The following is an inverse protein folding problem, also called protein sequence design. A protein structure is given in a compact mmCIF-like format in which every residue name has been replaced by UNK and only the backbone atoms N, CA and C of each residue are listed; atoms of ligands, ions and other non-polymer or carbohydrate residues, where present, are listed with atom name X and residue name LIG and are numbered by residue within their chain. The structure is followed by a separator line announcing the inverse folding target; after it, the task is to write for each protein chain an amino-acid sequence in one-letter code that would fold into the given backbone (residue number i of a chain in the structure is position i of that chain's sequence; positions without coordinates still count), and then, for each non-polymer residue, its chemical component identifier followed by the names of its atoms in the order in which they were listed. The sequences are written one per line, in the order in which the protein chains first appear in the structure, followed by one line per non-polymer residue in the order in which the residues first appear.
data_IF_765934554732
#
_entry.id   IF_765934554732
#
_cell.length_a   1.000
_cell.length_b   1.000
_cell.length_c   1.000
_cell.angle_alpha   90.00
_cell.angle_beta   90.00
_cell.angle_gamma   90.00
#
_symmetry.space_group_name_H-M   'P 1'
#
loop_
_entity.id
_entity.type
_entity.pdbx_description
1 polymer ?
#
# COMPACT_ATOMS: atom_id res chain seq x y z
N UNK A 1 -4.10 12.20 -0.23
CA UNK A 1 -3.50 12.13 1.58
C UNK A 1 -3.01 11.11 1.34
N UNK A 2 -1.96 10.72 2.24
CA UNK A 2 -0.91 9.62 2.25
C UNK A 2 -1.00 9.33 3.81
N UNK A 3 -1.16 8.21 4.03
CA UNK A 3 -1.41 7.93 5.51
C UNK A 3 0.39 7.46 5.55
N UNK A 4 1.32 8.08 6.68
CA UNK A 4 2.55 7.39 6.90
C UNK A 4 2.33 6.67 8.45
N UNK A 5 2.49 5.04 7.92
CA UNK A 5 2.92 4.20 9.00
C UNK A 5 3.84 3.71 9.19
N UNK A 6 4.36 3.46 10.48
CA UNK A 6 5.53 3.16 10.97
C UNK A 6 5.29 1.18 11.41
N UNK A 7 6.12 0.38 10.61
CA UNK A 7 6.43 -1.04 11.00
C UNK A 7 7.86 -1.24 11.81
N UNK A 8 7.19 -2.12 12.94
CA UNK A 8 7.70 -2.78 13.57
C UNK A 8 7.91 -4.78 13.17
N UNK A 9 9.30 -5.42 12.73
CA UNK A 9 9.47 -6.61 12.63
C UNK A 9 10.67 -6.83 13.49
N UNK A 10 10.34 -8.10 14.37
CA UNK A 10 10.97 -9.02 15.18
C UNK A 10 11.00 -10.18 15.11
N UNK A 11 12.47 -10.76 14.93
CA UNK A 11 12.55 -12.10 15.17
C UNK A 11 13.97 -12.50 16.12
N UNK A 12 12.94 -13.69 17.08
CA UNK A 12 14.37 -13.52 18.16
C UNK A 12 14.39 -15.26 17.99
N UNK A 13 15.69 -15.65 18.41
CA UNK A 13 16.16 -17.29 18.62
C UNK A 13 16.83 -17.27 19.72
N UNK A 14 15.85 -17.98 20.58
CA UNK A 14 16.59 -18.27 21.76
C UNK A 14 17.06 -19.87 21.86
N UNK A 15 18.51 -20.04 22.17
CA UNK A 15 19.49 -21.50 22.04
C UNK A 15 19.65 -22.15 23.27
N UNK A 16 19.03 -23.53 23.64
CA UNK A 16 19.56 -24.05 25.13
C UNK A 16 21.27 -23.82 25.58
N UNK A 17 21.74 -23.19 24.55
CA UNK A 17 23.33 -23.53 24.89
C UNK A 17 24.40 -22.39 24.01
N UNK A 18 25.15 -22.21 24.35
CA UNK A 18 26.32 -21.29 23.56
C UNK A 18 26.60 -21.85 21.83
N UNK A 19 25.78 -21.34 20.83
CA UNK A 19 26.23 -21.49 19.77
C UNK A 19 27.25 -20.53 18.84
N UNK A 20 27.61 -21.27 18.27
CA UNK A 20 28.88 -20.05 16.53
C UNK A 20 27.87 -20.18 16.26
N UNK A 21 27.70 -18.67 15.94
CA UNK A 21 26.85 -18.45 14.25
C UNK A 21 27.60 -18.32 13.10
N UNK A 22 27.36 -18.90 12.05
CA UNK A 22 28.43 -18.38 10.72
C UNK A 22 27.90 -17.58 10.20
N UNK A 23 28.21 -17.01 9.09
CA UNK A 23 28.28 -15.61 8.90
C UNK A 23 26.37 -15.59 8.08
N UNK A 24 25.95 -14.71 8.75
CA UNK A 24 24.30 -14.67 8.35
C UNK A 24 24.40 -13.50 7.79
N UNK A 25 23.15 -13.89 5.96
CA UNK A 25 22.72 -12.87 5.04
C UNK A 25 21.07 -12.22 5.58
N UNK A 26 21.19 -11.28 5.73
CA UNK A 26 19.87 -10.81 5.97
C UNK A 26 18.96 -10.11 4.73
N UNK A 27 18.28 -10.17 4.64
CA UNK A 27 17.48 -9.17 3.46
C UNK A 27 16.15 -8.45 3.82
N UNK A 28 16.32 -7.85 4.80
CA UNK A 28 15.04 -7.36 5.87
C UNK A 28 14.90 -5.66 5.27
N UNK A 29 15.76 -5.61 4.03
CA UNK A 29 15.96 -3.94 3.61
C UNK A 29 15.04 -3.83 2.37
N UNK A 30 13.82 -2.86 2.15
CA UNK A 30 13.78 -2.56 1.10
C UNK A 30 14.08 -2.58 -0.44
N UNK A 31 13.52 -2.96 -1.36
CA UNK A 31 14.30 -3.50 -2.66
C UNK A 31 14.74 -2.10 -3.13
N UNK A 32 15.09 -1.81 -3.97
CA UNK A 32 15.63 -0.02 -4.68
C UNK A 32 14.25 0.24 -5.45
N UNK A 33 13.91 -0.68 -6.10
CA UNK A 33 12.52 -0.97 -7.26
C UNK A 33 11.35 -0.59 -6.10
N UNK A 34 11.05 -0.25 -4.99
CA UNK A 34 9.93 -0.67 -3.85
C UNK A 34 8.87 1.06 -4.75
N UNK A 35 8.20 1.02 -4.43
CA UNK A 35 7.07 2.06 -5.32
C UNK A 35 6.41 2.98 -4.07
N UNK A 36 6.53 2.37 -2.99
CA UNK A 36 6.03 3.22 -1.48
C UNK A 36 6.92 3.53 -1.00
N UNK A 37 6.95 5.01 -0.89
CA UNK A 37 8.42 5.95 0.06
C UNK A 37 8.76 5.21 1.13
N UNK A 38 9.87 5.18 1.11
CA UNK A 38 10.35 4.90 2.20
C UNK A 38 11.47 5.70 3.37
N UNK A 39 10.67 6.31 4.18
CA UNK A 39 11.47 7.57 5.28
C UNK A 39 12.23 6.84 6.28
N UNK A 40 12.06 5.86 6.20
CA UNK A 40 13.16 5.58 7.34
C UNK A 40 12.97 4.44 7.74
N UNK A 41 14.81 3.47 7.85
CA UNK A 41 15.07 2.33 7.92
C UNK A 41 16.47 2.13 9.00
N UNK A 42 15.56 1.25 9.93
CA UNK A 42 16.80 0.74 10.93
C UNK A 42 16.56 -0.73 10.69
N UNK A 43 17.76 -1.07 10.75
CA UNK A 43 18.67 -2.79 11.57
C UNK A 43 19.11 -2.80 12.45
N UNK A 44 18.50 -3.53 13.66
CA UNK A 44 19.31 -4.20 15.11
C UNK A 44 19.66 -5.46 15.05
N UNK A 45 20.76 -5.83 15.14
CA UNK A 45 21.33 -7.44 15.38
C UNK A 45 21.98 -7.58 16.10
N UNK A 46 21.12 -8.57 17.10
CA UNK A 46 22.23 -9.05 18.32
C UNK A 46 22.76 -10.20 17.66
N UNK A 47 23.99 -10.77 18.41
CA UNK A 47 24.64 -9.87 19.17
C UNK A 47 24.90 -9.03 18.91
N UNK A 48 25.13 -7.34 19.67
CA UNK A 48 26.06 -6.60 19.19
C UNK A 48 27.48 -6.33 18.79
N UNK A 49 28.46 -7.30 19.34
CA UNK A 49 29.23 -7.23 19.15
C UNK A 49 29.85 -8.27 17.46
N UNK A 50 29.73 -7.73 16.47
CA UNK A 50 29.40 -8.17 15.39
C UNK A 50 30.24 -7.28 14.06
N UNK A 51 30.60 -8.05 12.87
CA UNK A 51 30.85 -7.12 11.64
C UNK A 51 29.55 -7.41 10.65
N UNK A 52 28.98 -6.14 10.23
CA UNK A 52 28.22 -5.78 8.84
C UNK A 52 29.02 -5.49 8.40
N UNK A 53 28.77 -6.22 6.67
CA UNK A 53 28.81 -5.85 5.21
C UNK A 53 27.67 -5.71 4.43
N UNK A 54 27.44 -4.51 4.03
CA UNK A 54 26.13 -4.21 2.71
C UNK A 54 26.72 -4.44 1.74
N UNK A 55 25.60 -5.42 0.59
CA UNK A 55 26.24 -5.45 -0.75
C UNK A 55 24.88 -5.60 -1.13
N UNK A 56 24.95 -5.55 -2.54
CA UNK A 56 23.85 -6.37 -3.56
C UNK A 56 23.93 -7.75 -3.87
N UNK A 57 22.79 -8.33 -4.11
CA UNK A 57 23.00 -9.55 -5.00
C UNK A 57 23.02 -9.70 -6.56
N UNK A 58 23.46 -10.57 -7.07
CA UNK A 58 22.98 -10.53 -8.60
C UNK A 58 21.87 -9.64 -8.99
N UNK A 59 20.73 -10.00 -8.08
CA UNK A 59 19.91 -9.38 -8.52
C UNK A 59 19.02 -7.55 -8.24
N UNK A 60 20.21 -7.27 -7.67
CA UNK A 60 20.42 -6.08 -6.90
C UNK A 60 19.61 -5.65 -5.66
N UNK A 61 19.04 -7.08 -5.00
CA UNK A 61 18.39 -6.89 -3.70
C UNK A 61 19.45 -6.28 -2.75
N UNK A 62 19.21 -5.69 -1.70
CA UNK A 62 20.16 -5.28 -0.48
C UNK A 62 20.02 -6.59 0.64
N UNK A 63 21.61 -6.52 0.68
CA UNK A 63 21.80 -8.09 1.40
C UNK A 63 22.59 -7.48 2.71
N UNK A 64 22.60 -7.99 4.00
CA UNK A 64 23.49 -7.40 4.82
C UNK A 64 24.35 -8.79 5.13
N UNK A 65 25.61 -8.97 5.69
CA UNK A 65 26.17 -9.86 5.78
C UNK A 65 26.98 -9.72 7.07
N UNK A 66 26.29 -10.45 7.94
CA UNK A 66 26.52 -10.42 9.14
C UNK A 66 28.31 -11.05 9.63
N UNK A 67 28.51 -10.99 10.27
CA UNK A 67 29.40 -12.43 11.11
C UNK A 67 30.15 -12.20 12.45
N UNK A 68 29.67 -12.47 13.16
CA UNK A 68 29.93 -13.01 15.10
C UNK A 68 31.39 -13.91 15.00
N UNK A 69 31.72 -13.01 15.32
CA UNK A 69 33.37 -13.54 16.60
C UNK A 69 32.85 -14.82 17.48
N UNK A 70 32.07 -13.89 18.63
CA UNK A 70 31.82 -14.77 20.04
C UNK A 70 30.36 -15.68 19.88
N UNK A 71 30.50 -16.91 20.63
CA UNK A 71 29.16 -17.48 21.14
C UNK A 71 28.64 -16.54 21.61
N UNK A 72 27.33 -17.04 20.86
CA UNK A 72 25.72 -16.53 22.00
C UNK A 72 24.20 -17.38 21.53
N UNK A 73 23.92 -17.29 23.04
CA UNK A 73 22.66 -17.44 23.41
C UNK A 73 21.49 -17.09 22.76
N UNK A 74 21.55 -16.39 22.15
CA UNK A 74 20.82 -15.26 21.82
C UNK A 74 20.47 -14.60 20.21
N UNK A 75 20.21 -15.43 18.98
CA UNK A 75 20.70 -13.99 17.64
C UNK A 75 19.15 -13.37 17.35
N UNK A 76 19.07 -12.29 17.43
CA UNK A 76 17.80 -11.24 17.68
C UNK A 76 18.17 -10.26 16.44
N UNK A 77 17.13 -10.65 15.09
CA UNK A 77 16.65 -9.18 14.35
C UNK A 77 15.55 -8.67 14.07
N UNK A 78 15.82 -7.02 14.21
CA UNK A 78 15.14 -6.09 14.34
C UNK A 78 14.94 -4.93 13.17
N UNK A 79 13.66 -4.74 12.81
CA UNK A 79 13.55 -3.77 11.51
C UNK A 79 12.55 -2.89 11.74
N UNK A 80 12.42 -1.47 11.75
CA UNK A 80 11.70 -0.87 11.81
C UNK A 80 11.79 0.40 10.43
N UNK A 81 10.80 0.31 10.42
CA UNK A 81 10.23 0.92 8.62
C UNK A 81 9.43 2.27 9.21
N UNK A 82 9.59 3.25 8.54
CA UNK A 82 8.31 4.57 8.07
C UNK A 82 8.46 4.45 6.81
N UNK A 83 7.13 4.34 6.39
CA UNK A 83 6.62 3.70 4.72
C UNK A 83 5.30 4.89 4.66
N UNK A 84 5.11 5.35 3.49
CA UNK A 84 4.22 6.17 3.34
C UNK A 84 3.33 5.38 2.24
N UNK A 85 2.42 5.09 2.75
CA UNK A 85 1.22 4.59 2.36
C UNK A 85 0.32 5.63 0.75
N UNK A 86 0.53 5.33 -0.14
CA UNK A 86 0.68 5.94 -1.49
C UNK A 86 -0.29 5.60 -2.03
N UNK A 87 -1.62 5.44 -2.24
CA UNK A 87 -2.14 4.74 -3.20
C UNK A 87 -1.98 4.47 -4.71
N UNK A 88 -1.02 2.92 -5.30
CA UNK A 88 -0.79 2.75 -6.11
C UNK A 88 -1.61 2.23 -7.23
N UNK A 89 -1.93 2.66 -8.24
CA UNK A 89 -2.52 2.13 -9.46
C UNK A 89 -1.56 0.77 -10.39
N UNK A 90 -1.89 0.00 -9.80
CA UNK A 90 -1.60 -1.30 -10.34
C UNK A 90 -1.14 -1.80 -11.79
N UNK A 91 -1.75 -0.87 -12.88
CA UNK A 91 -1.86 -1.03 -13.84
C UNK A 91 -1.53 0.61 -14.73
N UNK A 92 -1.08 0.97 -13.76
CA UNK A 92 -0.28 2.43 -14.87
C UNK A 92 1.20 1.95 -15.48
N UNK A 93 0.60 1.49 -16.57
CA UNK A 93 2.03 0.93 -17.14
C UNK A 93 1.61 0.90 -18.53
N UNK A 94 2.67 1.11 -19.64
CA UNK A 94 2.54 0.43 -21.43
C UNK A 94 3.08 -0.87 -21.16
N UNK A 95 2.00 -1.42 -22.31
CA UNK A 95 3.05 -3.05 -22.94
C UNK A 95 3.11 -2.49 -23.96
N UNK A 96 4.14 -3.30 -24.44
CA UNK A 96 4.71 -3.51 -26.11
C UNK A 96 3.74 -4.03 -26.81
N UNK A 97 3.51 -3.52 -27.94
CA UNK A 97 2.24 -3.66 -29.12
C UNK A 97 2.39 -5.63 -29.19
N UNK A 98 3.60 -6.18 -29.37
CA UNK A 98 3.83 -8.05 -29.37
C UNK A 98 3.34 -8.38 -28.15
N UNK A 99 3.25 -7.85 -27.20
CA UNK A 99 3.05 -8.49 -26.16
C UNK A 99 1.89 -8.24 -25.23
N UNK A 100 0.96 -7.01 -25.83
CA UNK A 100 -0.27 -6.60 -25.92
C UNK A 100 -1.57 -8.12 -25.60
N UNK A 101 -1.13 -9.11 -26.71
CA UNK A 101 -1.88 -10.25 -26.42
C UNK A 101 -1.15 -11.32 -25.94
N UNK A 102 -1.42 -12.41 -25.18
CA UNK A 102 -0.28 -13.41 -25.33
C UNK A 102 -1.19 -14.46 -26.09
N UNK A 103 -0.48 -15.85 -26.59
CA UNK A 103 0.70 -15.57 -26.24
C UNK A 103 1.80 -15.00 -27.49
N UNK A 104 2.72 -14.73 -26.79
CA UNK A 104 3.78 -13.68 -27.84
C UNK A 104 5.17 -14.78 -27.34
N UNK A 105 6.43 -14.01 -27.99
CA UNK A 105 8.06 -14.46 -27.67
C UNK A 105 8.41 -12.75 -27.10
N UNK A 106 9.10 -13.53 -26.32
CA UNK A 106 10.29 -12.53 -26.17
C UNK A 106 11.31 -12.29 -26.94
N UNK A 107 12.48 -10.90 -27.40
CA UNK A 107 12.80 -11.13 -28.30
C UNK A 107 14.26 -11.60 -27.74
N UNK A 108 15.01 -11.83 -28.90
CA UNK A 108 16.08 -12.99 -28.35
C UNK A 108 16.92 -12.10 -27.41
N UNK A 109 17.49 -10.96 -27.09
CA UNK A 109 18.82 -10.19 -26.19
C UNK A 109 17.75 -10.63 -25.00
N UNK A 110 16.42 -9.74 -24.79
CA UNK A 110 15.72 -9.58 -23.91
C UNK A 110 15.42 -11.09 -23.04
N UNK A 111 15.66 -12.10 -23.87
CA UNK A 111 14.85 -13.24 -23.59
C UNK A 111 15.92 -14.50 -22.60
N UNK A 112 17.32 -14.16 -23.81
CA UNK A 112 18.67 -14.56 -23.53
C UNK A 112 19.00 -13.81 -21.35
N UNK A 113 18.55 -12.23 -21.17
CA UNK A 113 18.67 -11.60 -19.76
C UNK A 113 17.41 -12.40 -18.87
N UNK A 114 16.17 -12.80 -19.49
CA UNK A 114 15.63 -13.06 -18.62
C UNK A 114 15.69 -14.73 -18.27
N UNK A 115 16.55 -15.19 -18.42
CA UNK A 115 16.61 -16.71 -18.49
C UNK A 115 16.39 -17.31 -17.50
N UNK A 116 17.49 -17.10 -16.51
CA UNK A 116 17.04 -17.54 -14.84
C UNK A 116 15.15 -17.51 -14.70
N UNK A 117 14.41 -16.49 -14.94
CA UNK A 117 13.34 -16.62 -14.51
C UNK A 117 11.97 -17.18 -15.45
N UNK A 118 12.77 -17.83 -16.48
CA UNK A 118 12.04 -18.88 -17.79
C UNK A 118 12.32 -20.07 -17.19
N UNK A 119 13.19 -20.82 -16.18
CA UNK A 119 13.92 -21.66 -15.79
C UNK A 119 12.36 -22.53 -15.29
N UNK A 120 12.32 -23.77 -16.05
CA UNK A 120 10.59 -24.71 -15.86
C UNK A 120 11.56 -25.26 -14.78
N UNK A 121 12.15 -25.71 -12.76
CA UNK A 121 12.38 -26.14 -11.44
C UNK A 121 11.20 -27.30 -11.68
N UNK A 122 10.41 -27.17 -11.32
CA UNK A 122 8.85 -28.19 -11.22
C UNK A 122 8.18 -28.42 -12.50
N UNK A 123 8.07 -29.78 -12.74
CA UNK A 123 7.23 -30.38 -13.84
C UNK A 123 6.34 -31.36 -13.06
N UNK A 124 5.67 -31.75 -12.10
CA UNK A 124 4.82 -33.04 -11.61
C UNK A 124 3.50 -32.80 -12.61
N UNK A 125 2.57 -34.02 -12.22
CA UNK A 125 1.52 -34.12 -13.02
C UNK A 125 0.89 -33.06 -12.82
N UNK A 126 0.36 -32.70 -12.02
CA UNK A 126 -0.98 -31.99 -11.27
C UNK A 126 -0.46 -30.46 -11.53
N UNK A 127 1.03 -30.37 -11.69
CA UNK A 127 1.27 -28.51 -12.45
C UNK A 127 0.80 -28.77 -14.19
N UNK A 128 1.26 -30.10 -14.41
CA UNK A 128 0.74 -29.98 -15.77
C UNK A 128 -0.37 -29.61 -16.59
N UNK A 129 -0.91 -30.64 -15.64
CA UNK A 129 -2.76 -30.47 -15.44
C UNK A 129 -3.70 -29.82 -15.45
N UNK A 130 -2.81 -28.65 -14.32
CA UNK A 130 -3.16 -27.08 -13.56
C UNK A 130 -3.36 -26.18 -15.15
N UNK A 131 -1.69 -26.58 -15.78
CA UNK A 131 -1.45 -25.06 -17.25
C UNK A 131 -2.58 -25.58 -18.64
N UNK A 132 -2.32 -26.84 -18.22
CA UNK A 132 -3.22 -27.41 -19.45
C UNK A 132 -4.69 -26.82 -19.40
N UNK A 133 -5.18 -26.68 -18.55
CA UNK A 133 -6.58 -25.96 -18.38
C UNK A 133 -6.58 -24.65 -18.57
N UNK A 134 -5.26 -24.08 -18.86
CA UNK A 134 -5.46 -22.43 -19.50
C UNK A 134 -5.34 -22.84 -21.45
N UNK A 135 -6.30 -21.91 -21.60
CA UNK A 135 -6.91 -21.88 -22.83
C UNK A 135 -5.41 -20.85 -23.37
N UNK A 136 -5.23 -21.49 -24.56
CA UNK A 136 -3.95 -21.20 -25.44
C UNK A 136 -4.12 -20.07 -26.86
N UNK A 137 -5.42 -19.51 -26.62
CA UNK A 137 -6.55 -18.56 -27.72
C UNK A 137 -5.61 -16.93 -27.53
N UNK A 138 -5.55 -16.64 -28.91
CA UNK A 138 -5.32 -15.12 -28.21
C UNK A 138 -5.95 -13.90 -27.52
N UNK A 139 -5.26 -13.08 -26.09
CA UNK A 139 -6.23 -12.43 -25.27
C UNK A 139 -5.75 -12.07 -24.92
N UNK A 140 -6.01 -10.54 -24.28
CA UNK A 140 -4.85 -9.65 -23.62
C UNK A 140 -4.35 -9.97 -22.48
N UNK A 141 -2.82 -9.53 -22.53
CA UNK A 141 -1.61 -10.17 -21.64
C UNK A 141 -2.69 -10.04 -20.18
N UNK A 142 -2.69 -8.90 -20.13
CA UNK A 142 -3.13 -8.53 -18.36
C UNK A 142 -4.62 -9.10 -17.94
N UNK A 143 -5.07 -9.17 -19.20
CA UNK A 143 -6.62 -9.92 -18.81
C UNK A 143 -6.07 -11.34 -18.38
N UNK A 144 -5.36 -12.24 -18.99
CA UNK A 144 -4.90 -13.54 -19.04
C UNK A 144 -4.23 -13.29 -17.39
N UNK A 145 -3.74 -12.17 -16.93
CA UNK A 145 -3.06 -12.45 -15.55
C UNK A 145 -3.93 -12.36 -14.45
N UNK A 146 -4.90 -11.24 -14.96
CA UNK A 146 -5.64 -11.25 -13.79
C UNK A 146 -6.75 -12.51 -13.67
N UNK A 147 -6.87 -13.44 -14.72
CA UNK A 147 -7.88 -14.47 -14.50
C UNK A 147 -6.66 -15.79 -13.55
N UNK A 148 -5.28 -15.66 -14.24
CA UNK A 148 -4.58 -16.80 -13.46
C UNK A 148 -4.46 -16.55 -12.15
N UNK A 149 -4.30 -15.21 -11.42
CA UNK A 149 -4.30 -15.07 -10.33
C UNK A 149 -5.15 -15.40 -9.34
N UNK A 150 -6.73 -15.15 -9.69
CA UNK A 150 -7.82 -15.22 -9.31
C UNK A 150 -8.17 -16.74 -9.20
N UNK A 151 -7.96 -17.36 -10.41
CA UNK A 151 -7.86 -18.56 -10.69
C UNK A 151 -7.38 -19.48 -9.25
N UNK A 152 -5.97 -19.33 -8.99
CA UNK A 152 -5.02 -19.82 -8.42
C UNK A 152 -5.38 -19.83 -6.90
N UNK A 153 -6.09 -18.43 -6.80
CA UNK A 153 -6.51 -18.30 -5.07
C UNK A 153 -7.66 -18.90 -4.88
N UNK A 154 -8.24 -18.79 -6.16
CA UNK A 154 -9.89 -19.78 -5.78
C UNK A 154 -9.45 -21.47 -5.41
N UNK A 155 -8.17 -22.05 -6.32
CA UNK A 155 -8.27 -23.24 -6.28
C UNK A 155 -7.35 -23.85 -5.01
N UNK A 156 -6.53 -22.69 -4.56
CA UNK A 156 -5.55 -22.90 -3.24
C UNK A 156 -5.89 -22.58 -1.85
N UNK A 157 -6.45 -23.17 -1.07
CA UNK A 157 -6.50 -22.63 0.43
C UNK A 157 -5.50 -21.71 1.11
N UNK A 158 -5.62 -20.52 1.59
CA UNK A 158 -4.75 -20.03 2.27
C UNK A 158 -4.54 -20.70 4.05
N UNK A 159 -3.66 -21.47 4.10
CA UNK A 159 -2.73 -22.11 5.48
C UNK A 159 -2.01 -21.59 5.89
N UNK A 160 -1.61 -20.63 7.26
CA UNK A 160 -0.41 -20.46 8.44
C UNK A 160 0.61 -21.82 7.94
N UNK A 161 1.48 -21.36 8.11
CA UNK A 161 2.46 -22.38 8.12
C UNK A 161 4.02 -22.49 8.63
N UNK A 162 4.50 -22.96 9.73
CA UNK A 162 5.76 -23.58 10.67
C UNK A 162 6.68 -23.74 10.20
N UNK A 163 6.26 -24.93 8.98
CA UNK A 163 7.57 -25.51 8.51
C UNK A 163 8.74 -24.64 7.58
N UNK A 164 9.88 -24.91 7.40
CA UNK A 164 10.41 -24.01 6.64
C UNK A 164 10.54 -24.62 5.69
N UNK A 165 10.90 -23.48 4.56
CA UNK A 165 11.13 -24.28 3.24
C UNK A 165 9.34 -23.91 2.69
N UNK A 166 9.85 -23.61 1.07
CA UNK A 166 8.27 -23.75 0.40
C UNK A 166 7.53 -25.14 0.45
N UNK A 167 6.63 -25.25 0.16
CA UNK A 167 6.09 -26.76 -0.52
C UNK A 167 6.70 -26.52 -2.40
N UNK A 168 6.65 -27.92 -2.64
CA UNK A 168 6.57 -28.25 -4.03
C UNK A 168 5.28 -28.10 -4.61
N UNK A 169 5.25 -27.45 -5.96
CA UNK A 169 3.96 -27.17 -6.49
C UNK A 169 3.16 -28.42 -6.54
N UNK A 170 3.78 -29.62 -6.72
CA UNK A 170 2.39 -30.95 -6.84
C UNK A 170 1.89 -31.28 -5.66
N UNK A 171 2.70 -30.64 -4.33
CA UNK A 171 2.23 -30.61 -2.98
C UNK A 171 1.03 -29.74 -2.70
N UNK A 172 1.29 -28.05 -2.72
CA UNK A 172 0.44 -27.36 -2.58
C UNK A 172 -0.87 -28.05 -3.93
N UNK A 173 -0.47 -28.40 -4.59
CA UNK A 173 -1.83 -28.71 -6.14
C UNK A 173 -2.60 -29.86 -5.57
N UNK A 174 -1.56 -31.16 -4.87
CA UNK A 174 -2.49 -31.89 -3.82
C UNK A 174 -3.55 -32.10 -2.98
N UNK A 175 -2.75 -31.08 -1.80
CA UNK A 175 -3.29 -30.32 -0.94
C UNK A 175 -4.44 -29.70 -1.15
N UNK A 176 -3.98 -29.12 -2.29
CA UNK A 176 -5.21 -27.61 -2.12
C UNK A 176 -5.43 -26.44 -1.33
N UNK A 177 -4.08 -26.51 -1.14
CA UNK A 177 -3.48 -25.60 0.32
C UNK A 177 -2.24 -25.01 0.48
N UNK A 178 -2.04 -23.96 0.77
CA UNK A 178 -0.56 -23.72 1.00
C UNK A 178 -0.46 -22.02 1.43
N UNK A 179 0.67 -21.89 1.88
CA UNK A 179 1.33 -20.46 2.55
C UNK A 179 0.98 -19.34 1.36
N UNK A 180 1.53 -18.39 1.70
CA UNK A 180 1.57 -17.45 0.88
C UNK A 180 3.13 -17.26 0.00
N UNK A 181 3.94 -17.52 0.78
CA UNK A 181 5.32 -19.01 -0.29
C UNK A 181 5.37 -19.90 -0.84
N UNK A 182 4.08 -20.72 -0.87
CA UNK A 182 3.69 -21.66 -1.39
C UNK A 182 2.68 -21.02 -2.69
N UNK A 183 1.80 -20.68 -2.57
CA UNK A 183 0.84 -20.14 -3.83
C UNK A 183 1.99 -19.29 -4.75
N UNK A 184 2.57 -18.53 -4.37
CA UNK A 184 3.76 -17.24 -4.91
C UNK A 184 4.89 -18.22 -5.91
N UNK A 185 5.03 -19.38 -5.02
CA UNK A 185 6.42 -20.22 -5.97
C UNK A 185 5.20 -20.85 -6.99
N UNK A 186 4.24 -21.62 -6.80
CA UNK A 186 3.63 -22.17 -7.39
C UNK A 186 2.54 -21.44 -8.64
N UNK A 187 2.63 -19.94 -8.37
CA UNK A 187 2.07 -19.14 -9.43
C UNK A 187 3.51 -18.76 -10.93
N UNK A 188 4.48 -18.51 -9.94
CA UNK A 188 5.95 -18.07 -10.82
C UNK A 188 6.11 -19.51 -11.43
N UNK A 189 6.20 -20.43 -10.39
CA UNK A 189 6.06 -22.05 -12.37
C UNK A 189 5.10 -22.31 -12.78
N UNK A 190 3.76 -21.28 -12.61
CA UNK A 190 2.61 -21.40 -14.01
C UNK A 190 3.05 -20.87 -15.21
N UNK A 191 3.37 -19.61 -14.47
CA UNK A 191 3.46 -18.45 -15.68
C UNK A 191 4.72 -19.13 -16.50
N UNK A 192 5.99 -19.60 -15.88
CA UNK A 192 7.03 -19.94 -16.54
C UNK A 192 6.74 -21.05 -17.42
N UNK A 193 5.30 -22.03 -16.81
CA UNK A 193 5.25 -22.96 -18.21
C UNK A 193 4.54 -22.62 -19.15
N UNK A 194 3.67 -21.51 -18.93
CA UNK A 194 3.11 -20.57 -19.52
C UNK A 194 4.18 -19.28 -20.95
N UNK A 195 5.14 -19.63 -20.49
CA UNK A 195 6.44 -18.73 -21.49
C UNK A 195 6.70 -17.36 -20.83
N UNK A 196 5.81 -17.46 -19.93
CA UNK A 196 5.89 -15.52 -19.25
C UNK A 196 7.43 -15.68 -18.27
N UNK A 197 8.23 -15.15 -18.03
CA UNK A 197 9.48 -14.77 -16.89
C UNK A 197 8.69 -14.26 -15.99
N UNK A 198 9.13 -14.94 -15.11
CA UNK A 198 8.10 -14.87 -13.49
C UNK A 198 9.81 -15.03 -12.26
N UNK A 199 9.48 -14.26 -11.33
CA UNK A 199 10.22 -13.94 -9.76
C UNK A 199 9.28 -14.14 -8.56
N UNK A 200 10.14 -14.75 -7.80
CA UNK A 200 9.71 -14.99 -6.44
C UNK A 200 9.87 -13.41 -5.72
N UNK A 201 8.85 -12.99 -5.15
CA UNK A 201 9.35 -11.76 -4.13
C UNK A 201 9.07 -12.39 -2.37
N UNK A 202 10.06 -12.11 -1.90
CA UNK A 202 9.90 -11.86 -0.88
C UNK A 202 9.40 -10.36 -0.38
N UNK A 203 8.69 -9.68 0.97
CA UNK A 203 8.38 -8.75 1.56
C UNK A 203 8.03 -8.45 2.60
N UNK A 204 7.28 -7.32 2.77
CA UNK A 204 6.45 -7.08 4.09
C UNK A 204 5.09 -7.04 3.33
N UNK A 205 3.84 -7.33 3.32
CA UNK A 205 2.29 -6.84 3.29
C UNK A 205 1.88 -6.15 4.54
N UNK A 206 1.64 -4.60 4.20
CA UNK A 206 0.85 -3.51 4.79
C UNK A 206 -0.65 -3.79 4.34
N UNK A 207 -1.36 -4.27 5.62
CA UNK A 207 -2.86 -3.76 4.68
C UNK A 207 -3.65 -2.60 6.22
N UNK A 208 -4.18 -1.32 5.50
CA UNK A 208 -4.97 -0.66 6.76
C UNK A 208 -6.19 -1.32 6.78
N UNK A 209 -6.92 -1.35 7.86
CA UNK A 209 -8.29 -1.42 8.36
C UNK A 209 -9.05 -0.12 7.73
N UNK A 210 -9.70 -0.20 6.72
CA UNK A 210 -10.67 0.89 5.57
C UNK A 210 -11.30 1.24 6.73
N UNK A 211 -11.09 2.98 6.35
CA UNK A 211 -12.76 3.69 7.03
C UNK A 211 -13.85 3.31 7.22
N UNK A 212 -14.45 2.77 6.34
CA UNK A 212 -15.48 2.20 6.14
C UNK A 212 -15.50 0.77 5.27
N UNK A 213 -16.53 -0.17 6.09
CA UNK A 213 -16.81 -1.48 5.23
C UNK A 213 -17.23 -1.21 4.10
N UNK A 214 -16.80 -2.22 3.17
CA UNK A 214 -17.16 -2.26 1.56
C UNK A 214 -18.91 -2.68 1.73
N UNK A 215 -19.36 -1.93 0.89
CA UNK A 215 -21.13 -2.86 0.63
C UNK A 215 -20.85 -3.81 0.01
N UNK A 216 -20.18 -3.62 -1.62
CA UNK A 216 -20.11 -4.62 -3.03
C UNK A 216 -18.93 -5.46 -2.98
N UNK A 217 -17.93 -5.42 -2.12
CA UNK A 217 -16.81 -5.95 -2.14
C UNK A 217 -16.48 -6.56 -1.19
N UNK A 218 -14.89 -7.78 -1.36
CA UNK A 218 -14.29 -7.88 -0.04
C UNK A 218 -14.47 -7.16 1.26
N UNK A 219 -14.68 -7.07 2.05
CA UNK A 219 -13.50 -6.28 3.39
C UNK A 219 -12.58 -6.44 3.88
N UNK A 220 -11.81 -5.26 3.68
CA UNK A 220 -10.49 -5.27 3.89
C UNK A 220 -10.46 -5.54 5.58
N UNK A 221 -9.00 -5.38 6.23
CA UNK A 221 -8.97 -6.58 7.41
C UNK A 221 -9.62 -5.40 8.22
N UNK A 222 -10.24 -5.72 9.77
CA UNK A 222 -10.65 -5.63 10.34
C UNK A 222 -9.82 -4.30 11.33
N UNK A 223 -8.63 -4.36 11.54
CA UNK A 223 -7.30 -3.67 12.12
C UNK A 223 -6.25 -3.96 10.99
N UNK A 224 -5.04 -2.57 11.03
CA UNK A 224 -4.00 -2.52 10.61
C UNK A 224 -3.35 -3.76 10.95
N UNK A 225 -2.53 -4.77 9.85
CA UNK A 225 -1.69 -5.63 10.36
C UNK A 225 -0.30 -5.72 9.43
N UNK A 226 0.35 -6.35 9.66
CA UNK A 226 1.56 -6.16 9.07
C UNK A 226 1.77 -7.68 9.06
N UNK A 227 2.68 -8.58 7.74
CA UNK A 227 3.31 -9.58 8.39
C UNK A 227 4.07 -9.63 6.83
N UNK A 228 5.45 -10.48 7.31
CA UNK A 228 6.44 -11.13 5.84
C UNK A 228 5.55 -11.42 5.05
N UNK A 229 5.21 -11.21 4.34
CA UNK A 229 4.91 -11.89 2.87
C UNK A 229 5.59 -12.15 1.79
N UNK A 230 4.90 -12.79 0.84
CA UNK A 230 5.52 -13.32 -0.24
C UNK A 230 4.25 -13.30 -1.71
N UNK A 231 4.62 -13.25 -2.51
CA UNK A 231 4.01 -12.79 -3.85
C UNK A 231 5.04 -13.14 -5.40
N UNK A 232 4.20 -13.46 -6.33
CA UNK A 232 4.92 -13.32 -8.06
C UNK A 232 4.81 -11.89 -8.31
N UNK A 233 6.54 -12.44 -9.06
CA UNK A 233 6.45 -10.92 -10.20
C UNK A 233 6.42 -11.46 -11.81
N UNK A 234 5.47 -11.02 -13.03
CA UNK A 234 5.85 -11.51 -14.06
C UNK A 234 6.43 -10.36 -14.65
N UNK A 235 7.03 -10.45 -15.50
CA UNK A 235 8.09 -9.81 -16.18
C UNK A 235 7.08 -9.54 -17.93
N UNK A 236 6.49 -8.38 -18.32
CA UNK A 236 5.48 -7.93 -19.49
C UNK A 236 6.51 -6.76 -20.19
N UNK A 237 7.12 -7.02 -21.37
CA UNK A 237 7.52 -6.22 -21.96
C UNK A 237 6.62 -4.64 -22.17
N UNK A 238 7.41 -3.39 -22.06
CA UNK A 238 6.77 -2.25 -21.75
C UNK A 238 6.36 -2.09 -20.30
N UNK A 239 6.00 -2.65 -20.05
CA UNK A 239 5.35 -2.76 -18.19
C UNK A 239 6.06 -3.13 -17.44
N UNK A 240 7.69 -3.55 -17.22
CA UNK A 240 8.21 -4.33 -16.83
C UNK A 240 7.78 -5.34 -15.86
N UNK A 241 7.96 -5.76 -14.29
CA UNK A 241 8.25 -6.27 -13.73
C UNK A 241 6.56 -6.23 -12.84
N UNK A 242 5.30 -6.81 -12.92
CA UNK A 242 4.29 -6.69 -12.74
C UNK A 242 4.04 -7.55 -11.48
N UNK A 243 3.08 -7.38 -10.62
CA UNK A 243 3.47 -8.24 -8.71
C UNK A 243 1.97 -8.39 -9.38
N UNK A 244 1.77 -10.03 -8.50
CA UNK A 244 0.39 -10.94 -8.49
C UNK A 244 0.70 -11.48 -7.25
N UNK A 245 -0.49 -10.95 -6.20
CA UNK A 245 -1.03 -11.62 -5.09
C UNK A 245 -2.00 -12.83 -4.99
N UNK A 246 -1.44 -14.19 -4.98
CA UNK A 246 -1.94 -15.48 -5.17
C UNK A 246 -3.12 -16.00 -3.77
N UNK A 247 -2.88 -15.43 -3.25
CA UNK A 247 -3.18 -15.33 -1.71
C UNK A 247 -4.81 -14.48 -1.63
N UNK A 248 -5.05 -13.38 -2.28
CA UNK A 248 -5.62 -12.48 -2.29
C UNK A 248 -6.58 -12.46 -3.86
N UNK A 249 -5.86 -13.14 -4.79
CA UNK A 249 -6.28 -13.04 -6.47
C UNK A 249 -6.28 -11.01 -6.53
N UNK A 250 -5.44 -10.84 -5.78
CA UNK A 250 -5.06 -9.12 -6.28
C UNK A 250 -4.04 -9.02 -7.26
N UNK A 251 -3.65 -8.04 -7.83
CA UNK A 251 -2.36 -6.88 -7.67
C UNK A 251 -1.79 -6.76 -6.93
N UNK A 252 -0.08 -6.66 -6.78
CA UNK A 252 0.44 -5.90 -5.39
C UNK A 252 0.09 -4.91 -5.97
N UNK A 253 -0.16 -4.29 -4.72
CA UNK A 253 -0.23 -2.57 -4.36
C UNK A 253 0.22 -2.05 -3.57
N UNK A 254 0.09 -0.75 -3.24
CA UNK A 254 0.94 0.00 -1.81
C UNK A 254 1.20 -0.66 -0.54
N UNK A 255 0.27 -1.67 -0.30
CA UNK A 255 0.87 -2.86 0.90
C UNK A 255 2.20 -3.34 0.72
N UNK A 256 2.52 -3.85 -0.83
CA UNK A 256 3.35 -4.76 -0.85
C UNK A 256 4.60 -4.32 -0.82
N UNK A 257 5.57 -4.10 -0.03
CA UNK A 257 6.99 -3.81 0.24
C UNK A 257 7.99 -4.67 -0.01
N UNK A 258 8.66 -4.69 -1.76
CA UNK A 258 9.69 -5.96 -2.17
C UNK A 258 10.86 -5.63 -1.25
N UNK A 259 11.32 -6.62 -0.79
CA UNK A 259 12.49 -6.52 -0.23
C UNK A 259 13.65 -7.18 -0.54
N UNK A 260 13.54 -8.87 -1.23
CA UNK A 260 14.38 -9.65 -2.66
C UNK A 260 12.98 -10.41 -2.98
N UNK A 261 13.64 -9.97 -4.20
CA UNK A 261 13.33 -10.28 -5.45
C UNK A 261 14.10 -11.44 -6.48
N UNK A 262 13.45 -12.68 -6.81
CA UNK A 262 14.74 -14.03 -6.83
C UNK A 262 14.11 -14.57 -8.16
N UNK A 263 14.50 -15.10 -9.08
CA UNK A 263 14.38 -16.49 -9.87
C UNK A 263 13.92 -18.07 -8.94
N UNK A 264 14.21 -17.84 -7.80
CA UNK A 264 13.74 -19.30 -6.98
C UNK A 264 14.24 -18.40 -5.22
N UNK A 265 12.93 -19.04 -4.65
CA UNK A 265 12.59 -18.88 -3.63
C UNK A 265 13.64 -18.89 -2.13
N UNK A 266 14.49 -19.54 -2.31
CA UNK A 266 15.65 -19.86 -1.35
C UNK A 266 16.63 -18.48 -1.60
N UNK A 267 16.76 -17.97 -2.69
CA UNK A 267 17.51 -16.91 -2.82
C UNK A 267 16.91 -15.72 -1.91
N UNK A 268 15.44 -16.16 -2.03
CA UNK A 268 14.93 -14.71 -1.31
C UNK A 268 14.75 -15.07 -0.11
N UNK A 269 15.08 -15.89 0.77
CA UNK A 269 14.90 -15.86 2.58
C UNK A 269 15.40 -14.19 2.99
N UNK A 270 14.63 -14.07 4.08
CA UNK A 270 14.49 -12.95 4.43
C UNK A 270 15.82 -13.24 5.91
N UNK A 271 16.17 -14.54 6.00
CA UNK A 271 17.59 -14.92 7.16
C UNK A 271 17.18 -15.85 6.19
N UNK A 272 19.05 -15.88 6.22
CA UNK A 272 19.86 -17.30 5.72
C UNK A 272 21.08 -17.21 6.41
N UNK A 273 21.54 -18.65 7.64
CA UNK A 273 22.64 -18.87 7.98
C UNK A 273 22.31 -20.06 8.89
N UNK A 274 23.47 -20.43 9.74
CA UNK A 274 23.76 -21.84 10.10
C UNK A 274 24.53 -21.10 11.68
N UNK A 275 24.65 -22.62 12.18
CA UNK A 275 25.43 -22.41 13.41
C UNK A 275 26.17 -23.85 13.64
N UNK A 276 27.48 -23.92 14.13
CA UNK A 276 28.53 -24.65 14.17
C UNK A 276 28.34 -24.98 15.61
N UNK A 277 28.32 -26.49 15.55
CA UNK A 277 28.26 -27.33 16.87
C UNK A 277 27.45 -28.63 17.05
N UNK A 278 26.92 -28.64 18.08
CA UNK A 278 26.00 -30.03 18.35
C UNK A 278 24.45 -29.28 18.12
N UNK A 279 23.80 -30.20 18.10
CA UNK A 279 22.18 -29.63 17.41
C UNK A 279 21.86 -29.10 18.89
N UNK A 280 21.55 -27.85 18.54
CA UNK A 280 20.62 -27.03 19.97
C UNK A 280 19.41 -26.46 19.54
N UNK A 281 18.00 -27.17 20.82
CA UNK A 281 16.72 -26.71 20.60
C UNK A 281 16.61 -24.99 20.73
N UNK A 282 15.91 -25.01 19.79
CA UNK A 282 15.97 -23.55 19.53
C UNK A 282 13.94 -22.84 20.53
N UNK A 283 14.43 -22.17 21.46
CA UNK A 283 12.51 -21.03 21.01
C UNK A 283 12.80 -20.02 20.12
N UNK A 284 11.79 -20.09 19.57
CA UNK A 284 11.52 -18.87 18.45
C UNK A 284 10.48 -17.97 18.42
N UNK A 285 10.64 -17.19 18.45
CA UNK A 285 9.42 -16.06 18.25
C UNK A 285 9.76 -14.63 17.48
N UNK A 286 8.16 -14.63 17.07
CA UNK A 286 8.43 -13.19 15.97
C UNK A 286 7.30 -12.18 15.94
N UNK A 287 7.49 -11.07 15.69
CA UNK A 287 6.64 -10.15 16.05
C UNK A 287 6.59 -8.86 14.67
N UNK A 288 5.15 -9.32 14.60
CA UNK A 288 5.35 -7.71 13.55
C UNK A 288 4.15 -7.02 13.74
N UNK A 289 4.36 -5.46 13.67
CA UNK A 289 3.66 -4.45 14.42
C UNK A 289 3.31 -3.39 13.45
N UNK A 290 1.69 -2.61 13.35
CA UNK A 290 1.87 -1.65 12.20
C UNK A 290 1.64 -0.34 13.08
N UNK A 291 1.60 0.89 12.70
CA UNK A 291 0.87 2.15 14.02
C UNK A 291 1.11 2.74 12.45
N UNK A 292 -0.07 4.14 11.77
CA UNK A 292 -0.30 5.30 11.77
C UNK A 292 0.10 6.15 12.64
N UNK A 293 1.00 6.47 12.18
CA UNK A 293 2.20 8.10 12.76
C UNK A 293 1.59 9.00 12.40
N UNK A 294 1.06 8.99 11.28
CA UNK A 294 0.47 10.19 10.55
C UNK A 294 -0.81 10.30 9.53
N UNK A 295 -1.47 10.42 9.99
CA UNK A 295 -2.67 10.61 8.92
C UNK A 295 -3.49 11.80 8.85
N UNK A 296 -3.72 12.32 7.53
CA UNK A 296 -4.22 13.96 7.57
C UNK A 296 -5.89 13.23 7.70
N UNK A 297 -6.29 14.58 7.86
CA UNK A 297 -7.95 14.65 8.00
C UNK A 297 -8.69 14.26 6.75
N UNK A 298 -9.83 13.32 7.32
CA UNK A 298 -10.71 13.03 6.15
C UNK A 298 -12.20 12.90 6.33
N UNK A 299 -13.02 13.60 5.46
CA UNK A 299 -14.38 13.80 5.26
C UNK A 299 -14.58 12.43 5.47
N UNK A 300 -14.00 11.14 5.88
CA UNK A 300 -14.69 9.77 5.63
C UNK A 300 -14.72 9.06 7.65
N UNK A 301 -14.41 10.56 8.44
CA UNK A 301 -13.73 9.98 9.37
C UNK A 301 -14.45 11.04 10.63
N UNK A 302 -15.28 11.10 11.33
CA UNK A 302 -15.23 12.09 12.51
C UNK A 302 -14.19 12.48 13.24
N UNK A 303 -14.13 13.55 13.73
CA UNK A 303 -13.30 14.05 14.47
C UNK A 303 -12.81 13.58 15.97
N UNK A 304 -11.74 13.26 15.71
CA UNK A 304 -11.31 12.57 17.58
C UNK A 304 -12.47 13.27 18.59
N UNK A 305 -12.39 12.92 19.43
CA UNK A 305 -12.84 13.73 20.89
C UNK A 305 -12.18 14.52 21.36
N UNK A 306 -11.21 14.58 21.66
CA UNK A 306 -10.19 15.75 21.50
C UNK A 306 -10.28 16.51 20.39
N UNK A 307 -10.10 16.19 18.90
CA UNK A 307 -10.09 17.45 18.19
C UNK A 307 -11.56 18.48 18.14
N UNK A 308 -12.43 17.33 18.62
CA UNK A 308 -14.07 18.15 18.60
C UNK A 308 -14.16 18.69 20.13
N UNK A 309 -13.79 18.99 21.18
CA UNK A 309 -13.57 19.19 22.14
C UNK A 309 -12.57 20.67 21.97
N UNK A 310 -11.70 20.72 21.16
CA UNK A 310 -10.83 21.79 20.80
C UNK A 310 -11.71 22.49 20.04
N UNK A 311 -12.08 22.51 18.92
CA UNK A 311 -13.57 23.07 18.08
C UNK A 311 -14.49 23.77 19.12
N UNK A 312 -15.00 23.07 19.59
CA UNK A 312 -15.73 23.81 20.55
C UNK A 312 -15.16 24.78 21.42
N UNK A 313 -13.92 24.56 22.17
CA UNK A 313 -13.48 25.30 23.08
C UNK A 313 -13.41 26.91 22.50
N UNK A 314 -12.93 26.73 21.20
CA UNK A 314 -12.36 27.92 19.90
C UNK A 314 -13.38 28.80 20.10
N UNK A 315 -15.07 28.09 19.30
CA UNK A 315 -16.25 28.31 19.41
C UNK A 315 -16.42 29.18 20.44
N UNK A 316 -16.34 28.65 21.79
CA UNK A 316 -16.80 29.56 22.47
C UNK A 316 -15.81 30.92 22.76
N UNK A 317 -14.72 30.20 22.60
CA UNK A 317 -13.88 31.88 22.75
C UNK A 317 -13.93 32.86 21.28
N UNK A 318 -14.50 32.30 20.63
CA UNK A 318 -15.14 33.08 19.74
C UNK A 318 -16.35 33.63 20.27
N UNK A 319 -17.34 33.36 20.35
CA UNK A 319 -18.43 33.80 20.74
C UNK A 319 -17.92 34.62 22.30
N UNK A 320 -17.24 34.60 23.15
CA UNK A 320 -16.98 35.17 24.17
C UNK A 320 -16.34 36.78 23.91
N UNK A 321 -15.23 36.71 22.57
CA UNK A 321 -15.04 37.90 21.53
C UNK A 321 -16.34 38.82 21.03
N UNK A 322 -16.67 38.06 20.54
CA UNK A 322 -17.94 38.68 20.02
C UNK A 322 -19.34 39.58 20.43
N UNK A 323 -19.25 38.65 21.44
CA UNK A 323 -19.87 39.42 23.02
C UNK A 323 -19.72 40.77 23.43
N UNK A 324 -17.51 40.59 23.92
CA UNK A 324 -17.30 41.90 24.27
C UNK A 324 -17.29 42.72 23.24
N UNK A 325 -17.17 42.61 22.08
CA UNK A 325 -17.00 43.51 20.98
C UNK A 325 -18.48 43.88 20.54
N UNK A 326 -19.27 43.76 21.60
CA UNK A 326 -20.74 44.03 20.78
C UNK A 326 -20.95 43.77 19.38
N UNK A 327 -20.30 42.44 18.23
CA UNK A 327 -20.97 41.85 17.56
C UNK A 327 -22.21 41.67 17.71
N UNK A 328 -22.88 41.95 16.45
CA UNK A 328 -24.40 41.31 16.76
C UNK A 328 -24.85 41.35 15.09
N UNK A 329 -25.38 39.72 15.10
CA UNK A 329 -26.16 39.42 14.23
C UNK A 329 -26.93 40.15 13.63
N UNK A 330 -27.07 40.87 12.15
CA UNK A 330 -28.53 41.49 12.33
C UNK A 330 -28.54 40.85 10.76
N UNK A 331 -29.94 39.75 10.83
CA UNK A 331 -30.35 38.97 9.96
C UNK A 331 -31.16 40.09 8.59
N UNK A 332 -30.59 40.98 7.82
CA UNK A 332 -31.27 41.41 6.32
C UNK A 332 -31.52 41.00 5.22
N UNK A 333 -32.95 40.94 5.17
CA UNK A 333 -33.23 40.73 3.86
C UNK A 333 -32.76 41.70 2.59
N UNK A 334 -32.37 40.58 1.54
CA UNK A 334 -32.53 41.90 0.35
C UNK A 334 -33.84 43.02 -0.02
N UNK A 335 -33.82 44.12 0.71
CA UNK A 335 -34.78 44.61 0.66
C UNK A 335 -34.67 44.68 -1.52
N UNK A 336 -36.35 44.02 -1.90
CA UNK A 336 -36.16 44.69 -3.52
C UNK A 336 -37.02 45.94 -3.43
N UNK A 337 -36.72 46.76 -4.04
CA UNK A 337 -37.79 48.19 -4.37
C UNK A 337 -38.29 47.73 -5.81
N UNK A 338 -39.80 48.37 -5.84
CA UNK A 338 -40.18 48.33 -7.70
C UNK A 338 -41.07 49.75 -7.46
N UNK A 339 -41.17 50.35 -8.23
CA UNK A 339 -42.05 51.76 -8.17
C UNK A 339 -43.29 51.30 -8.32
N UNK A 340 -44.01 51.63 -7.77
CA UNK A 340 -45.69 51.66 -8.19
C UNK A 340 -46.54 52.51 -9.46
N UNK A 341 -45.75 53.38 -9.36
CA UNK A 341 -45.95 54.23 -10.76
C UNK A 341 -45.61 53.73 -11.98
N UNK A 342 -44.44 53.13 -11.97
CA UNK A 342 -43.73 52.12 -13.25
C UNK A 342 -43.77 50.99 -12.61
N UNK A 343 -44.11 50.09 -12.65
CA UNK A 343 -43.67 48.58 -12.23
C UNK A 343 -42.71 47.93 -13.68
N UNK A 344 -43.53 48.36 -14.29
CA UNK A 344 -42.97 47.81 -15.85
C UNK A 344 -41.76 48.16 -16.49
N UNK A 345 -41.35 49.12 -15.73
CA UNK A 345 -39.88 49.99 -16.13
C UNK A 345 -39.14 48.57 -15.95
N UNK A 346 -37.89 49.13 -17.22
CA UNK A 346 -36.52 48.36 -17.68
C UNK A 346 -35.97 48.13 -15.96
N UNK A 347 -35.44 49.26 -15.07
CA UNK A 347 -35.07 50.05 -14.42
C UNK A 347 -35.39 48.38 -13.32
N UNK A 348 -36.69 48.32 -13.17
CA UNK A 348 -37.11 46.77 -12.05
C UNK A 348 -36.83 45.27 -13.12
N UNK A 349 -36.82 45.23 -14.02
CA UNK A 349 -37.21 43.79 -14.75
C UNK A 349 -35.93 43.29 -15.37
N UNK A 350 -35.38 44.53 -16.16
CA UNK A 350 -33.93 43.92 -17.31
C UNK A 350 -32.75 45.09 -17.22
N UNK A 351 -32.49 45.97 -16.71
CA UNK A 351 -31.87 47.14 -16.55
C UNK A 351 -31.18 46.91 -14.87
N UNK A 352 -29.92 46.79 -14.84
CA UNK A 352 -29.57 46.62 -13.74
C UNK A 352 -29.31 47.83 -12.65
N UNK A 353 -29.73 49.47 -13.11
CA UNK A 353 -29.15 50.57 -12.90
C UNK A 353 -30.54 51.45 -14.20
N UNK A 354 -31.34 51.72 -13.44
CA UNK A 354 -32.32 52.72 -14.27
C UNK A 354 -31.61 54.14 -13.78
N UNK A 355 -32.75 55.41 -14.86
CA UNK A 355 -32.50 56.72 -13.89
C UNK A 355 -32.78 57.13 -12.76
N UNK A 356 -34.00 56.07 -12.61
CA UNK A 356 -34.63 56.68 -11.02
C UNK A 356 -33.98 55.60 -9.75
N UNK A 357 -33.76 54.28 -10.03
CA UNK A 357 -33.38 53.08 -9.28
C UNK A 357 -32.68 53.52 -7.98
N UNK A 358 -31.07 54.09 -8.36
CA UNK A 358 -29.95 54.68 -7.54
C UNK A 358 -30.51 55.98 -6.66
N UNK A 359 -31.70 56.62 -6.99
CA UNK A 359 -32.20 57.69 -6.13
C UNK A 359 -33.12 57.38 -5.08
N UNK A 360 -33.96 56.44 -5.59
CA UNK A 360 -34.95 55.50 -4.78
C UNK A 360 -34.59 54.63 -3.77
N UNK A 361 -33.67 54.32 -4.21
CA UNK A 361 -32.23 53.08 -3.24
C UNK A 361 -31.78 53.38 -2.27
N UNK A 362 -31.33 55.15 -2.53
CA UNK A 362 -30.73 55.62 -1.38
C UNK A 362 -31.51 56.23 -0.70
N UNK A 363 -32.94 56.81 -0.96
CA UNK A 363 -34.17 57.09 0.12
C UNK A 363 -34.09 56.07 0.80
N UNK A 364 -34.43 54.48 0.51
CA UNK A 364 -34.58 53.17 1.20
C UNK A 364 -33.30 53.61 2.34
N UNK A 365 -32.28 53.36 2.18
CA UNK A 365 -31.06 52.86 2.54
C UNK A 365 -30.76 53.97 3.60
N UNK A 366 -30.82 55.24 3.39
CA UNK A 366 -31.09 56.84 4.65
C UNK A 366 -31.58 56.50 5.49
N UNK A 367 -33.17 55.90 5.11
CA UNK A 367 -34.44 55.84 6.30
C UNK A 367 -34.04 54.32 7.07
N UNK A 368 -33.69 53.36 6.50
CA UNK A 368 -33.22 51.90 6.88
C UNK A 368 -31.65 52.13 8.05
N UNK A 369 -31.18 53.12 7.29
CA UNK A 369 -29.58 53.19 8.19
C UNK A 369 -30.58 54.35 9.76
N UNK A 370 -31.21 55.50 9.35
CA UNK A 370 -31.72 55.58 10.51
C UNK A 370 -32.85 55.15 11.48
N UNK A 371 -32.92 53.63 11.36
CA UNK A 371 -33.32 53.04 12.40
C UNK A 371 -32.92 51.44 12.70
N UNK A 372 -31.63 51.40 11.92
CA UNK A 372 -30.92 50.39 12.11
C UNK A 372 -29.93 50.51 12.86
N UNK A 373 -29.16 51.53 12.28
CA UNK A 373 -27.37 51.71 11.82
C UNK A 373 -26.54 53.01 12.65
N UNK A 374 -27.80 53.96 13.07
CA UNK A 374 -27.40 55.48 13.56
C UNK A 374 -25.70 55.40 14.12
N UNK A 375 -24.99 56.33 13.30
CA UNK A 375 -23.71 56.23 13.53
C UNK A 375 -23.11 55.31 12.37
N UNK A 376 -23.69 54.46 11.86
CA UNK A 376 -22.87 53.63 10.90
C UNK A 376 -22.12 54.07 10.03
N UNK A 377 -21.40 53.53 9.04
CA UNK A 377 -20.30 53.56 8.00
C UNK A 377 -21.51 53.06 6.71
N UNK A 378 -22.48 54.17 5.70
CA UNK A 378 -22.66 53.78 5.13
C UNK A 378 -21.95 53.84 3.55
N UNK A 379 -21.58 52.34 3.43
CA UNK A 379 -20.79 51.81 2.07
C UNK A 379 -21.53 51.54 0.81
N UNK A 380 -21.01 52.36 -0.46
CA UNK A 380 -21.73 52.41 -1.48
C UNK A 380 -20.85 50.98 -2.17
N UNK A 381 -21.11 49.95 -2.71
CA UNK A 381 -20.59 49.25 -3.80
C UNK A 381 -20.18 49.60 -5.10
#
# INVERSE_FOLDING_TARGET
MSIRVALHHKTDYLYDQLIQLTPHLIRLRPAPHTRTPVHHYSLKVEPKEHFIHWQQDPFGNHVASFTFREKTRRFSVEVDLVVEMVTINPFDFFVEEYAEHWPFDYEAHLKKDLSPYLELKEQGELLRAWVERVPRDKRRCIDLLVELNQQLSQDIGYVIRMEPGVQRCEETLSLAKGSCRDSAWLLVQILRNLGLAARFVSGYLVQLAPDMKSLDGPSGPEEDFTDLHAWCEVYVPGAGWIGLDPTSGLFAGEGHIPLACTPDPVSAAPITGAYLGKKAEVHFEFENSVKRIHEDPRVTKPYTDSEWERIMALGAQVDRQLQQSDVRLTMGGEPTFVSIDDMDGAEWNTAALGENKRARAEVLLRRLWQRWAVGGLVHHS
#
